data_IF_998354628144
#
_entry.id   IF_998354628144
#
_cell.length_a   1.000
_cell.length_b   1.000
_cell.length_c   1.000
_cell.angle_alpha   90.00
_cell.angle_beta   90.00
_cell.angle_gamma   90.00
#
_symmetry.space_group_name_H-M   'P 1'
#
loop_
_entity.id
_entity.type
_entity.pdbx_description
1 polymer ?
#
# COMPACT_ATOMS: atom_id res chain seq x y z
N UNK A 1 63.86 -47.74 1.10
CA UNK A 1 63.88 -46.42 0.67
C UNK A 1 62.35 -46.18 0.97
N UNK A 2 61.71 -45.97 2.36
CA UNK A 2 59.83 -45.54 2.27
C UNK A 2 59.92 -44.32 1.89
N UNK A 3 58.96 -43.66 1.43
CA UNK A 3 58.71 -42.27 0.78
C UNK A 3 57.58 -41.91 1.76
N UNK A 4 57.33 -41.76 3.15
CA UNK A 4 56.11 -41.28 3.85
C UNK A 4 55.92 -39.97 3.34
N UNK A 5 54.70 -39.74 2.48
CA UNK A 5 53.81 -38.50 1.86
C UNK A 5 53.00 -38.14 3.10
N UNK A 6 53.31 -37.02 4.21
CA UNK A 6 52.86 -36.15 5.21
C UNK A 6 51.22 -35.80 4.05
N UNK A 7 50.33 -36.17 4.61
CA UNK A 7 48.89 -35.39 4.39
C UNK A 7 48.30 -34.54 5.68
N UNK A 8 49.09 -32.85 5.06
CA UNK A 8 48.22 -32.13 5.80
C UNK A 8 46.99 -32.07 6.28
N UNK A 9 46.27 -32.38 7.48
CA UNK A 9 44.55 -32.10 7.05
C UNK A 9 44.18 -30.70 6.71
N UNK A 10 43.40 -30.05 5.78
CA UNK A 10 42.63 -29.43 5.06
C UNK A 10 41.76 -28.61 6.42
N UNK A 11 42.29 -27.62 7.23
CA UNK A 11 41.29 -27.34 7.90
C UNK A 11 40.02 -26.39 7.43
N UNK A 12 39.03 -26.59 7.50
CA UNK A 12 37.64 -25.89 7.44
C UNK A 12 37.48 -24.43 7.59
N UNK A 13 37.57 -24.08 6.33
CA UNK A 13 36.97 -22.40 6.83
C UNK A 13 35.40 -22.03 7.03
N UNK A 14 35.65 -21.19 7.83
CA UNK A 14 34.98 -21.00 8.89
C UNK A 14 33.34 -20.55 8.41
N UNK A 15 32.78 -21.11 8.54
CA UNK A 15 31.03 -20.93 7.89
C UNK A 15 30.55 -19.95 8.34
N UNK A 16 30.44 -18.68 6.86
CA UNK A 16 30.17 -18.08 6.83
C UNK A 16 28.59 -17.77 7.02
N UNK A 17 27.89 -17.55 8.35
CA UNK A 17 27.17 -17.24 8.86
C UNK A 17 26.19 -15.86 8.00
N UNK A 18 25.65 -16.40 7.06
CA UNK A 18 24.88 -15.33 6.28
C UNK A 18 23.93 -14.47 7.24
N UNK A 19 23.92 -13.54 7.58
CA UNK A 19 23.07 -12.82 8.70
C UNK A 19 21.49 -13.07 8.05
N UNK A 20 20.95 -13.74 8.84
CA UNK A 20 19.56 -14.16 8.40
C UNK A 20 18.40 -12.83 7.98
N UNK A 21 18.23 -13.02 7.16
CA UNK A 21 17.36 -11.63 6.30
C UNK A 21 16.45 -11.64 7.94
N UNK A 22 16.12 -10.71 8.95
CA UNK A 22 15.45 -10.46 9.27
C UNK A 22 14.26 -9.97 8.55
N UNK A 23 13.30 -11.08 8.33
CA UNK A 23 11.85 -10.19 7.42
C UNK A 23 11.03 -9.31 8.33
N UNK A 24 10.41 -8.33 7.64
CA UNK A 24 9.73 -6.99 8.03
C UNK A 24 9.32 -7.11 9.22
N UNK A 25 9.76 -6.18 9.67
CA UNK A 25 9.13 -6.65 11.97
C UNK A 25 7.14 -5.75 12.04
N UNK A 26 7.18 -5.11 10.93
CA UNK A 26 5.66 -4.41 11.00
C UNK A 26 5.09 -4.71 9.33
N UNK A 27 4.47 -5.92 9.32
CA UNK A 27 3.25 -6.06 8.17
C UNK A 27 1.91 -5.40 8.09
N UNK A 28 1.87 -4.71 9.10
CA UNK A 28 0.23 -3.97 9.00
C UNK A 28 0.74 -2.12 9.56
N UNK A 29 0.34 -1.56 8.37
CA UNK A 29 -0.35 0.02 8.94
C UNK A 29 -1.16 0.51 8.80
N UNK A 30 -2.00 1.40 9.91
CA UNK A 30 -3.10 2.20 9.62
C UNK A 30 -3.10 3.51 10.05
N UNK A 31 -4.39 4.11 9.71
CA UNK A 31 -4.34 5.58 9.67
C UNK A 31 -5.94 5.85 9.68
N UNK A 32 -6.07 7.05 10.51
CA UNK A 32 -7.37 7.77 10.22
C UNK A 32 -7.10 9.35 9.48
N UNK A 33 -8.00 9.76 8.88
CA UNK A 33 -7.66 11.21 8.55
C UNK A 33 -9.36 12.01 8.55
N UNK A 34 -9.37 13.10 8.47
CA UNK A 34 -10.48 13.83 8.78
C UNK A 34 -10.46 14.71 7.74
N UNK A 35 -9.15 15.08 7.81
CA UNK A 35 -8.82 16.51 6.61
C UNK A 35 -7.65 16.23 5.72
N UNK A 36 -7.50 17.21 4.87
CA UNK A 36 -6.43 17.28 3.85
C UNK A 36 -5.37 17.44 4.39
N UNK A 37 -5.67 18.56 5.19
CA UNK A 37 -3.82 18.78 5.72
C UNK A 37 -2.85 17.81 6.15
N UNK A 38 -3.39 17.08 6.57
CA UNK A 38 -3.51 15.46 7.20
C UNK A 38 -2.00 14.15 6.01
N UNK A 39 -2.65 14.62 4.51
CA UNK A 39 -2.65 14.08 3.38
C UNK A 39 -0.88 13.94 2.91
N UNK A 40 -0.01 14.46 3.55
CA UNK A 40 1.42 15.13 3.12
C UNK A 40 1.95 14.16 4.50
N UNK A 41 1.15 14.17 5.98
CA UNK A 41 2.22 13.67 6.67
C UNK A 41 1.62 11.86 6.21
N UNK A 42 0.79 11.82 5.83
CA UNK A 42 -0.05 10.25 5.96
C UNK A 42 1.02 9.65 4.87
N UNK A 43 1.30 10.39 4.14
CA UNK A 43 2.27 9.81 2.45
C UNK A 43 3.38 9.04 3.23
N UNK A 44 4.14 10.23 3.89
CA UNK A 44 5.35 10.22 4.84
C UNK A 44 5.32 9.10 5.80
N UNK A 45 4.74 8.97 6.01
CA UNK A 45 3.87 7.56 7.31
C UNK A 45 4.06 6.59 6.66
N UNK A 46 3.55 6.40 5.48
CA UNK A 46 3.08 5.15 4.46
C UNK A 46 4.81 4.77 3.61
N UNK A 47 5.23 5.76 3.12
CA UNK A 47 6.63 5.71 2.77
C UNK A 47 7.77 5.36 3.51
N UNK A 48 7.69 5.66 5.06
CA UNK A 48 8.51 5.07 5.92
C UNK A 48 8.08 3.25 6.28
N UNK A 49 6.87 3.23 6.01
CA UNK A 49 6.22 1.62 6.77
C UNK A 49 6.85 0.70 5.18
N UNK A 50 6.59 1.08 4.12
CA UNK A 50 7.19 0.42 2.98
C UNK A 50 8.26 0.31 2.64
N UNK A 51 9.09 1.33 2.69
CA UNK A 51 10.73 0.98 3.26
C UNK A 51 11.31 0.02 4.45
N UNK A 52 11.04 -0.10 5.43
CA UNK A 52 10.86 -0.56 6.60
C UNK A 52 10.60 -2.26 6.27
N UNK A 53 9.05 -2.02 5.35
CA UNK A 53 8.97 -3.24 4.86
C UNK A 53 10.05 -4.15 3.81
N UNK A 54 10.56 -3.70 3.24
CA UNK A 54 11.92 -3.78 2.16
C UNK A 54 10.62 -3.56 0.82
N UNK A 55 10.05 -2.90 0.49
CA UNK A 55 9.17 -2.87 -0.28
C UNK A 55 10.66 -1.83 -1.57
N UNK A 56 10.48 -2.13 -2.73
CA UNK A 56 11.09 -1.40 -3.47
C UNK A 56 10.96 0.30 -3.72
N UNK A 57 11.72 1.08 -3.77
CA UNK A 57 11.01 2.37 -4.05
C UNK A 57 10.37 2.87 -4.89
N UNK A 58 10.05 2.02 -6.36
CA UNK A 58 9.51 2.07 -7.28
C UNK A 58 8.06 1.86 -6.79
N UNK A 59 8.35 0.58 -6.38
CA UNK A 59 6.70 -0.07 -5.47
C UNK A 59 6.17 0.78 -4.51
N UNK A 60 6.58 1.34 -3.72
CA UNK A 60 6.55 2.48 -2.68
C UNK A 60 5.78 3.44 -2.82
N UNK A 61 6.75 3.93 -4.08
CA UNK A 61 6.06 5.10 -4.96
C UNK A 61 4.66 4.93 -5.94
N UNK A 62 4.79 4.15 -6.43
CA UNK A 62 2.64 3.34 -6.61
C UNK A 62 2.38 3.76 -5.87
N UNK A 63 2.43 2.77 -4.68
CA UNK A 63 1.67 2.69 -4.08
C UNK A 63 0.98 3.72 -2.81
N UNK A 64 2.28 4.82 -2.80
CA UNK A 64 2.16 5.81 -2.32
C UNK A 64 1.09 7.03 -3.06
N UNK A 65 1.33 6.99 -4.16
CA UNK A 65 0.86 7.77 -5.38
C UNK A 65 -0.93 7.11 -5.37
N UNK A 66 -1.08 6.16 -5.02
CA UNK A 66 -2.54 5.35 -5.12
C UNK A 66 -3.05 5.88 -3.82
N UNK A 67 -2.28 5.62 -2.69
CA UNK A 67 -2.86 5.88 -1.83
C UNK A 67 -3.14 7.63 -1.15
N UNK A 68 -2.64 8.56 -1.78
CA UNK A 68 -3.16 9.64 -2.26
C UNK A 68 -4.25 9.76 -2.91
N UNK A 69 -4.38 9.37 -4.02
CA UNK A 69 -5.52 9.72 -5.35
C UNK A 69 -6.96 9.35 -4.22
N UNK A 70 -6.92 8.00 -3.47
CA UNK A 70 -7.73 7.68 -2.93
C UNK A 70 -9.00 8.21 -1.29
N UNK A 71 -7.31 8.46 -0.93
CA UNK A 71 -7.47 9.63 0.39
C UNK A 71 -8.20 10.89 -0.35
N UNK A 72 -7.51 11.17 -1.45
CA UNK A 72 -8.19 13.03 -1.79
C UNK A 72 -9.31 12.70 -2.36
N UNK A 73 -10.12 11.15 -2.92
CA UNK A 73 -11.08 11.29 -3.74
C UNK A 73 -11.85 11.04 -2.75
N UNK A 74 -11.76 10.29 -1.47
CA UNK A 74 -12.67 9.93 -0.29
C UNK A 74 -12.88 10.81 0.69
N UNK A 75 -12.03 11.83 0.94
CA UNK A 75 -12.20 13.44 1.30
C UNK A 75 -13.19 14.69 0.08
N UNK A 76 -13.24 14.01 -0.71
CA UNK A 76 -13.31 15.40 -1.53
C UNK A 76 -15.07 14.57 -1.83
N UNK A 77 -15.37 13.53 -1.45
CA UNK A 77 -16.59 12.43 -1.59
C UNK A 77 -17.50 12.86 -0.68
N UNK A 78 -17.20 14.31 0.07
CA UNK A 78 -18.23 15.08 0.87
C UNK A 78 -18.36 14.27 2.64
N UNK A 79 -17.02 13.71 2.76
CA UNK A 79 -16.72 13.18 4.55
C UNK A 79 -16.64 14.37 5.37
N UNK A 80 -17.57 15.36 4.90
CA UNK A 80 -18.03 16.88 6.08
C UNK A 80 -18.39 16.05 7.55
N UNK A 81 -18.61 14.99 7.55
CA UNK A 81 -18.75 14.03 9.08
C UNK A 81 -18.46 12.95 8.99
N UNK A 82 -17.69 12.22 8.40
CA UNK A 82 -16.80 11.21 8.20
C UNK A 82 -15.43 10.78 8.75
N UNK A 83 -15.02 9.84 8.66
CA UNK A 83 -13.31 9.19 9.50
C UNK A 83 -13.33 8.57 7.72
N UNK A 84 -12.11 9.17 7.35
CA UNK A 84 -11.39 7.82 6.10
C UNK A 84 -10.28 7.17 6.79
N UNK A 85 -10.21 5.98 6.65
CA UNK A 85 -9.40 4.95 7.25
C UNK A 85 -8.53 4.69 6.09
N UNK A 86 -7.02 4.22 6.49
CA UNK A 86 -5.84 3.82 5.40
C UNK A 86 -5.45 2.79 5.94
N UNK A 87 -5.23 1.89 4.95
CA UNK A 87 -4.79 0.77 5.67
C UNK A 87 -3.43 0.09 4.77
N UNK A 88 -2.80 -0.29 5.06
CA UNK A 88 -1.56 -1.08 4.17
C UNK A 88 -1.26 -2.31 5.00
N UNK A 89 -0.95 -3.57 4.30
CA UNK A 89 -1.14 -4.93 4.72
C UNK A 89 0.35 -5.47 4.04
N UNK A 90 1.34 -5.60 4.15
CA UNK A 90 2.17 -6.35 3.66
C UNK A 90 2.22 -7.74 4.01
N UNK A 91 1.69 -8.71 2.72
CA UNK A 91 1.42 -10.27 2.70
C UNK A 91 2.75 -10.93 2.02
N UNK A 92 3.39 -11.93 2.62
CA UNK A 92 4.24 -12.68 2.11
C UNK A 92 4.53 -14.32 0.96
N UNK A 93 4.40 -13.56 0.05
CA UNK A 93 6.23 -13.13 0.02
C UNK A 93 6.43 -12.03 -0.68
N UNK A 94 5.45 -11.41 -1.38
CA UNK A 94 5.25 -10.35 -2.26
C UNK A 94 3.92 -9.61 -2.74
N UNK A 95 2.85 -9.25 -1.61
CA UNK A 95 1.55 -9.45 -2.55
C UNK A 95 1.40 -8.07 -1.01
N UNK A 96 1.28 -6.55 -1.50
CA UNK A 96 0.78 -5.56 -0.64
C UNK A 96 -0.83 -5.24 -0.92
N UNK A 97 -1.73 -4.89 0.18
CA UNK A 97 -3.15 -4.66 0.22
C UNK A 97 -2.80 -3.52 0.80
N UNK A 98 -3.75 -2.60 -0.15
CA UNK A 98 -3.69 -0.95 0.43
C UNK A 98 -5.53 -0.81 0.27
N UNK A 99 -5.96 -0.31 1.40
CA UNK A 99 -7.22 -0.44 1.52
C UNK A 99 -7.71 0.99 2.11
N UNK A 100 -8.62 1.69 1.62
CA UNK A 100 -9.26 3.04 1.86
C UNK A 100 -10.79 3.08 2.24
N UNK A 101 -11.54 2.73 3.68
CA UNK A 101 -12.49 2.78 4.02
C UNK A 101 -13.26 4.24 4.25
N UNK A 102 -13.89 5.20 3.48
CA UNK A 102 -14.62 6.32 3.68
C UNK A 102 -16.19 5.64 4.52
N UNK A 103 -16.10 6.14 5.72
CA UNK A 103 -17.79 5.91 6.47
C UNK A 103 -18.32 7.36 6.84
N UNK A 104 -19.58 7.30 6.25
CA UNK A 104 -20.30 8.48 6.73
C UNK A 104 -21.16 8.34 7.57
N UNK A 105 -21.46 9.83 8.23
CA UNK A 105 -22.45 9.61 8.91
C UNK A 105 -23.95 9.40 8.61
N UNK A 106 -24.84 8.69 8.85
CA UNK A 106 -25.94 8.14 8.55
C UNK A 106 -27.28 9.21 7.56
N UNK A 107 -27.06 10.38 7.71
CA UNK A 107 -27.81 11.52 7.85
C UNK A 107 -28.58 11.95 6.76
N UNK A 108 -27.13 10.91 5.25
CA UNK A 108 -27.84 11.51 4.11
C UNK A 108 -27.99 10.18 3.61
N UNK A 109 -28.77 9.81 2.69
CA UNK A 109 -29.66 8.54 2.14
C UNK A 109 -29.34 8.82 0.74
N UNK A 110 -29.19 9.32 0.56
CA UNK A 110 -28.84 9.53 -1.29
C UNK A 110 -27.57 8.16 -1.60
N UNK A 111 -28.50 6.94 -2.69
CA UNK A 111 -27.37 6.05 -2.91
C UNK A 111 -26.26 6.81 -3.78
N UNK A 112 -24.60 6.81 -3.09
CA UNK A 112 -23.47 6.72 -4.37
C UNK A 112 -23.67 5.88 -5.16
N UNK A 113 -23.92 6.90 -6.67
CA UNK A 113 -23.02 6.22 -7.82
C UNK A 113 -22.00 5.38 -7.54
N UNK A 114 -21.57 4.41 -8.20
CA UNK A 114 -20.46 4.04 -8.24
C UNK A 114 -19.51 4.23 -8.90
N UNK A 115 -18.41 4.74 -8.15
CA UNK A 115 -17.03 5.93 -8.78
C UNK A 115 -16.88 4.94 -10.01
N UNK A 116 -16.56 5.95 -11.15
CA UNK A 116 -16.21 5.49 -12.41
C UNK A 116 -14.99 5.02 -12.38
N UNK A 117 -14.68 4.20 -13.25
CA UNK A 117 -13.15 3.44 -12.98
C UNK A 117 -12.65 3.98 -15.15
N UNK A 118 -13.73 4.60 -15.45
CA UNK A 118 -13.42 5.32 -17.06
C UNK A 118 -12.85 6.18 -17.09
N UNK A 119 -11.75 6.34 -17.51
CA UNK A 119 -11.03 7.75 -18.34
C UNK A 119 -11.61 8.92 -18.46
N UNK A 120 -11.48 9.63 -17.46
CA UNK A 120 -12.26 11.33 -17.90
C UNK A 120 -12.28 11.96 -19.01
N UNK A 121 -13.34 12.72 -19.96
CA UNK A 121 -12.96 12.93 -21.15
C UNK A 121 -12.26 14.00 -21.05
N UNK A 122 -11.49 14.64 -21.91
CA UNK A 122 -10.24 15.71 -21.85
C UNK A 122 -11.24 16.95 -21.32
N UNK A 123 -10.61 17.84 -20.66
CA UNK A 123 -11.01 19.08 -20.07
C UNK A 123 -12.01 18.64 -18.44
N UNK A 124 -11.97 17.84 -17.77
CA UNK A 124 -12.85 17.14 -16.46
C UNK A 124 -11.42 17.20 -15.67
N UNK A 125 -10.68 18.05 -15.01
CA UNK A 125 -10.08 18.05 -13.75
C UNK A 125 -10.07 16.90 -12.55
N UNK A 126 -11.15 16.41 -12.25
CA UNK A 126 -12.04 15.58 -11.51
C UNK A 126 -12.55 14.36 -11.99
N UNK A 127 -11.41 13.14 -11.51
CA UNK A 127 -12.27 11.73 -11.72
C UNK A 127 -10.63 11.19 -12.77
N UNK A 128 -9.68 11.53 -12.93
CA UNK A 128 -8.34 10.78 -12.92
C UNK A 128 -7.94 9.98 -12.09
N UNK A 129 -8.29 10.00 -10.79
CA UNK A 129 -7.71 9.46 -9.84
C UNK A 129 -8.04 8.01 -9.89
N UNK A 130 -9.10 7.25 -9.90
CA UNK A 130 -9.87 6.06 -10.24
C UNK A 130 -8.74 4.88 -11.32
N UNK A 131 -8.89 5.76 -12.49
CA UNK A 131 -7.86 5.06 -13.57
C UNK A 131 -6.38 4.78 -13.47
N UNK A 132 -6.31 5.71 -12.88
CA UNK A 132 -4.11 5.81 -12.28
C UNK A 132 -4.54 4.51 -11.69
N UNK A 133 -4.99 4.42 -10.33
CA UNK A 133 -5.03 3.38 -9.25
C UNK A 133 -5.49 2.39 -10.28
N UNK A 134 -6.46 2.07 -11.16
CA UNK A 134 -6.59 0.80 -11.44
C UNK A 134 -5.40 0.78 -13.11
N UNK A 135 -4.54 1.65 -13.31
CA UNK A 135 -3.40 1.30 -14.24
C UNK A 135 -2.09 0.50 -13.35
N UNK A 136 -2.03 1.12 -11.91
CA UNK A 136 -0.73 1.20 -11.03
C UNK A 136 -0.91 -0.02 -10.17
N UNK A 137 -2.11 -0.54 -9.64
CA UNK A 137 -2.20 -1.85 -9.00
C UNK A 137 -2.79 -2.58 -9.88
N UNK A 138 -2.15 -4.38 -9.42
CA UNK A 138 -1.93 -5.55 -10.18
C UNK A 138 -3.82 -5.95 -10.26
N UNK A 139 -4.92 -5.29 -8.78
CA UNK A 139 -5.87 -5.51 -9.04
C UNK A 139 -6.82 -4.52 -7.96
N UNK A 140 -7.83 -4.31 -8.57
CA UNK A 140 -8.73 -2.99 -7.49
C UNK A 140 -10.01 -3.41 -7.60
N UNK A 141 -10.63 -3.11 -6.31
CA UNK A 141 -12.15 -3.52 -5.93
C UNK A 141 -12.65 -2.44 -4.95
N UNK A 142 -13.72 -2.34 -5.32
CA UNK A 142 -14.68 -1.24 -4.99
C UNK A 142 -15.58 -1.95 -4.29
N UNK A 143 -16.43 -1.62 -3.05
CA UNK A 143 -17.29 -2.25 -2.09
C UNK A 143 -17.87 -0.54 -1.75
N UNK A 144 -19.49 -0.25 -2.07
CA UNK A 144 -20.20 0.31 -1.42
C UNK A 144 -21.55 -0.25 -0.64
N UNK A 145 -21.15 0.18 0.61
CA UNK A 145 -22.92 -0.13 0.93
C UNK A 145 -23.31 1.02 2.04
N UNK A 146 -24.34 1.16 2.38
CA UNK A 146 -25.45 2.15 3.34
C UNK A 146 -24.32 2.91 3.87
N UNK A 147 -24.19 4.39 3.69
CA UNK A 147 -22.68 4.95 4.36
C UNK A 147 -21.93 4.53 4.42
N UNK A 148 -21.20 3.44 3.82
CA UNK A 148 -19.80 3.22 3.96
C UNK A 148 -19.27 2.81 2.00
N UNK A 149 -17.67 3.17 1.74
CA UNK A 149 -17.40 2.88 0.69
C UNK A 149 -16.15 2.23 1.12
N UNK A 150 -15.68 1.18 0.57
CA UNK A 150 -14.26 0.87 0.82
C UNK A 150 -13.42 0.52 -0.68
N UNK A 151 -12.51 0.75 -0.60
CA UNK A 151 -11.76 1.05 -2.18
C UNK A 151 -10.07 0.01 -1.73
N UNK A 152 -10.01 -1.07 -2.52
CA UNK A 152 -9.04 -1.96 -2.37
C UNK A 152 -8.49 -2.25 -3.66
N UNK A 153 -7.09 -2.03 -3.29
CA UNK A 153 -5.97 -1.72 -4.43
C UNK A 153 -4.87 -3.25 -3.78
N UNK A 154 -4.53 -3.97 -4.69
CA UNK A 154 -3.62 -4.98 -4.42
C UNK A 154 -2.33 -4.68 -5.45
N UNK A 155 -1.12 -4.74 -4.74
CA UNK A 155 0.16 -4.65 -5.46
C UNK A 155 1.45 -5.74 -5.35
N UNK A 156 1.45 -6.40 -5.90
CA UNK A 156 2.31 -7.46 -6.76
C UNK A 156 3.91 -6.94 -6.75
N UNK A 157 4.48 -7.03 -5.63
CA UNK A 157 6.18 -6.47 -5.74
C UNK A 157 7.06 -7.59 -5.64
#
# INVERSE_FOLDING_TARGET
MNIVRRTTPYEGTASEKFPAHRGPTNTHWSTCIETSDRLKWTRDQARKFLSESAVSPRNADDIVLTLSELLSNALASGATVGTVTAELNCQRPRLIKLTVTNKRSTQTSTPFPPPSTEMPRPGIDHGRGLPLVAALASRLSIDGRLGSTRVRADFVC
#
